data_IF_794558442455
#
_entry.id   IF_794558442455
#
_cell.length_a   1.000
_cell.length_b   1.000
_cell.length_c   1.000
_cell.angle_alpha   90.00
_cell.angle_beta   90.00
_cell.angle_gamma   90.00
#
_symmetry.space_group_name_H-M   'P 1'
#
loop_
_entity.id
_entity.type
_entity.pdbx_description
1 polymer ?
#
# COMPACT_ATOMS: atom_id res chain seq x y z
N UNK A 1 -16.24 -25.17 -7.49
CA UNK A 1 -16.89 -23.76 -7.17
C UNK A 1 -16.14 -23.15 -8.53
N UNK A 2 -17.50 -22.91 -9.60
CA UNK A 2 -16.84 -21.76 -10.28
C UNK A 2 -16.78 -20.53 -9.73
N UNK A 3 -15.18 -19.48 -10.42
CA UNK A 3 -14.94 -18.56 -9.92
C UNK A 3 -15.62 -17.84 -10.33
N UNK A 4 -16.05 -16.51 -9.42
CA UNK A 4 -17.00 -15.65 -9.67
C UNK A 4 -16.40 -14.72 -11.04
N UNK A 5 -17.18 -14.54 -12.02
CA UNK A 5 -16.44 -14.37 -13.33
C UNK A 5 -16.20 -12.65 -13.07
N UNK A 6 -16.75 -11.72 -12.32
CA UNK A 6 -16.13 -10.39 -11.98
C UNK A 6 -14.77 -9.52 -11.89
N UNK A 7 -14.29 -10.67 -10.61
CA UNK A 7 -12.93 -10.14 -10.48
C UNK A 7 -12.12 -9.43 -11.11
N UNK A 8 -11.53 -10.36 -11.95
CA UNK A 8 -10.90 -10.06 -13.13
C UNK A 8 -11.38 -8.56 -14.60
N UNK A 9 -12.40 -8.53 -14.31
CA UNK A 9 -13.17 -7.36 -14.75
C UNK A 9 -13.57 -6.41 -14.12
N UNK A 10 -13.60 -6.10 -12.92
CA UNK A 10 -13.77 -5.44 -12.38
C UNK A 10 -12.82 -4.19 -11.64
N UNK A 11 -11.79 -4.90 -11.47
CA UNK A 11 -10.38 -4.49 -11.72
C UNK A 11 -9.88 -3.85 -12.83
N UNK A 12 -10.54 -3.46 -14.50
CA UNK A 12 -10.19 -3.01 -15.20
C UNK A 12 -11.15 -1.98 -16.00
N UNK A 13 -11.71 -1.31 -14.88
CA UNK A 13 -12.65 -0.03 -15.17
C UNK A 13 -11.36 0.87 -16.00
N UNK A 14 -11.71 1.40 -16.79
CA UNK A 14 -10.80 2.40 -17.60
C UNK A 14 -10.15 3.78 -16.40
N UNK A 15 -11.29 4.20 -15.90
CA UNK A 15 -10.79 5.11 -14.83
C UNK A 15 -9.78 4.55 -13.66
N UNK A 16 -9.13 3.36 -13.99
CA UNK A 16 -8.48 2.58 -12.89
C UNK A 16 -7.04 2.13 -14.03
N UNK A 17 -7.30 2.65 -15.28
CA UNK A 17 -5.52 2.87 -16.12
C UNK A 17 -4.40 2.86 -15.33
N UNK A 18 -3.96 1.82 -15.27
CA UNK A 18 -2.14 1.76 -14.35
C UNK A 18 -1.16 1.76 -15.20
N UNK A 19 -0.29 2.50 -14.68
CA UNK A 19 1.01 2.34 -15.54
C UNK A 19 2.18 2.04 -14.81
N UNK A 20 3.01 1.87 -15.34
CA UNK A 20 4.46 1.67 -14.47
C UNK A 20 4.90 2.96 -13.97
N UNK A 21 5.82 3.59 -13.15
CA UNK A 21 6.42 3.99 -12.86
C UNK A 21 6.97 5.16 -13.84
N UNK A 22 7.68 4.92 -14.86
CA UNK A 22 8.49 5.98 -15.78
C UNK A 22 7.09 6.31 -16.66
N UNK A 23 5.86 5.43 -16.54
CA UNK A 23 4.88 6.38 -17.71
C UNK A 23 4.06 7.58 -16.52
N UNK A 24 4.02 6.98 -15.24
CA UNK A 24 3.29 8.02 -14.38
C UNK A 24 4.58 9.68 -14.52
N UNK A 25 5.47 9.41 -14.74
CA UNK A 25 6.34 10.43 -14.63
C UNK A 25 6.50 11.33 -15.84
N UNK A 26 6.33 10.76 -16.85
CA UNK A 26 6.27 11.15 -17.93
C UNK A 26 4.51 11.61 -18.06
N UNK A 27 3.27 11.00 -17.31
CA UNK A 27 2.38 11.58 -17.67
C UNK A 27 2.44 13.10 -16.95
N UNK A 28 3.09 12.92 -15.45
CA UNK A 28 3.12 13.86 -14.60
C UNK A 28 3.60 15.06 -15.47
N UNK A 29 4.43 15.36 -16.18
CA UNK A 29 5.30 16.50 -17.06
C UNK A 29 4.30 16.80 -17.92
N UNK A 30 3.58 16.07 -18.45
CA UNK A 30 2.85 15.99 -19.71
C UNK A 30 1.84 17.15 -19.11
N UNK A 31 0.96 16.80 -17.60
CA UNK A 31 0.18 17.37 -16.86
C UNK A 31 0.73 18.80 -16.74
N UNK A 32 2.23 19.16 -16.81
CA UNK A 32 2.08 20.16 -15.84
C UNK A 32 2.43 20.33 -14.68
N UNK A 33 2.42 19.01 -13.93
CA UNK A 33 2.84 19.03 -12.28
C UNK A 33 4.18 19.33 -12.27
N UNK A 34 4.11 20.01 -10.62
CA UNK A 34 5.55 20.36 -10.05
C UNK A 34 6.17 18.93 -10.63
N UNK A 35 7.41 19.26 -9.96
CA UNK A 35 8.05 17.58 -9.05
C UNK A 35 7.72 17.36 -7.99
N UNK A 36 7.78 16.04 -7.28
CA UNK A 36 7.29 15.67 -6.25
C UNK A 36 8.67 16.05 -4.88
N UNK A 37 9.04 17.26 -5.58
CA UNK A 37 10.03 17.65 -4.30
C UNK A 37 9.22 18.90 -3.37
N UNK A 38 8.49 19.03 -3.76
CA UNK A 38 7.08 19.94 -2.65
C UNK A 38 6.22 19.36 -2.32
N UNK A 39 6.10 18.08 -1.32
CA UNK A 39 4.87 17.41 -0.80
C UNK A 39 4.31 17.72 0.02
N UNK A 40 4.49 19.51 0.60
CA UNK A 40 3.03 19.88 1.12
C UNK A 40 2.29 21.26 0.38
N UNK A 41 2.80 20.65 -1.03
CA UNK A 41 1.47 21.42 -1.88
C UNK A 41 0.68 20.73 -2.04
N UNK A 42 -0.40 21.58 -2.38
CA UNK A 42 -1.86 21.02 -1.99
C UNK A 42 -1.96 19.95 -3.71
N UNK A 43 -1.71 20.19 -4.56
CA UNK A 43 -1.24 19.40 -5.64
C UNK A 43 -0.29 17.97 -5.60
N UNK A 44 0.68 18.13 -4.68
CA UNK A 44 1.25 16.55 -4.21
C UNK A 44 0.29 16.34 -3.28
N UNK A 45 0.21 16.47 -2.68
CA UNK A 45 -1.25 16.12 -1.52
C UNK A 45 -2.13 15.11 -2.41
N UNK A 46 -2.99 16.05 -3.23
CA UNK A 46 -3.57 15.56 -3.92
C UNK A 46 -3.76 14.35 -5.00
N UNK A 47 -2.23 14.26 -5.12
CA UNK A 47 -1.83 13.34 -6.08
C UNK A 47 -1.87 12.01 -5.44
N UNK A 48 -1.30 12.44 -3.86
CA UNK A 48 -0.52 11.20 -3.22
C UNK A 48 -2.22 10.61 -2.53
N UNK A 49 -3.08 11.89 -2.14
CA UNK A 49 -4.47 10.97 -1.59
C UNK A 49 -4.94 9.89 -2.64
N UNK A 50 -4.63 10.86 -4.16
CA UNK A 50 -5.53 10.00 -5.49
C UNK A 50 -4.69 8.59 -5.02
N UNK A 51 -3.08 8.48 -5.38
CA UNK A 51 -2.94 7.25 -5.44
C UNK A 51 -3.19 6.11 -4.19
N UNK A 52 -3.41 7.03 -2.76
CA UNK A 52 -3.43 5.71 -2.09
C UNK A 52 -5.20 5.48 -2.10
N UNK A 53 -6.18 6.42 -2.31
CA UNK A 53 -7.65 5.57 -2.53
C UNK A 53 -7.93 4.66 -3.65
N UNK A 54 -6.26 4.58 -4.38
CA UNK A 54 -6.51 3.81 -6.09
C UNK A 54 -5.67 2.25 -4.76
N UNK A 55 -4.80 2.28 -4.15
CA UNK A 55 -4.09 1.79 -3.23
C UNK A 55 -5.29 0.49 -2.09
N UNK A 56 -6.28 1.43 -1.58
CA UNK A 56 -7.25 1.21 -0.95
C UNK A 56 -8.58 0.17 -1.73
N UNK A 57 -8.71 0.55 -2.74
CA UNK A 57 -9.52 0.23 -3.54
C UNK A 57 -8.95 -1.15 -4.34
N UNK A 58 -7.56 -1.37 -4.18
CA UNK A 58 -6.92 -3.11 -4.83
C UNK A 58 -6.90 -3.53 -3.20
N UNK A 59 -6.23 -3.18 -1.88
CA UNK A 59 -6.81 -3.59 -1.00
C UNK A 59 -7.98 -4.19 -0.41
N UNK A 60 -8.85 -3.62 -0.62
CA UNK A 60 -10.81 -4.10 -0.55
C UNK A 60 -10.71 -5.26 -1.45
N UNK A 61 -10.63 -5.30 -2.80
CA UNK A 61 -10.59 -6.16 -3.97
C UNK A 61 -9.68 -7.13 -3.79
N UNK A 62 -8.34 -7.30 -3.13
CA UNK A 62 -7.67 -8.02 -2.47
C UNK A 62 -7.66 -9.01 -1.75
N UNK A 63 -8.30 -8.54 -0.34
CA UNK A 63 -8.60 -9.07 0.93
C UNK A 63 -9.73 -9.93 0.37
N UNK A 64 -11.03 -9.22 -0.53
CA UNK A 64 -12.01 -9.94 -0.98
C UNK A 64 -11.56 -11.37 -1.85
N UNK A 65 -10.61 -11.30 -2.39
CA UNK A 65 -10.23 -12.14 -3.50
C UNK A 65 -9.69 -13.00 -2.34
N UNK A 66 -9.04 -13.13 -1.35
CA UNK A 66 -8.01 -13.76 -0.55
C UNK A 66 -9.18 -14.60 -0.17
N UNK A 67 -10.21 -14.52 0.43
CA UNK A 67 -11.32 -14.94 1.08
C UNK A 67 -11.81 -16.28 0.09
N UNK A 68 -12.13 -16.01 -1.74
CA UNK A 68 -12.29 -16.72 -2.53
C UNK A 68 -11.21 -17.75 -2.65
N UNK A 69 -10.61 -17.49 -2.80
CA UNK A 69 -8.48 -17.89 -3.62
C UNK A 69 -8.44 -19.16 -2.44
N UNK A 70 -8.50 -18.99 -1.35
CA UNK A 70 -8.08 -19.77 -0.43
C UNK A 70 -9.40 -20.58 1.02
N UNK A 71 -10.83 -20.91 -0.18
CA UNK A 71 -11.66 -21.59 0.71
C UNK A 71 -11.02 -22.82 2.24
N UNK A 72 -10.47 -23.30 1.53
CA UNK A 72 -9.44 -24.21 2.73
C UNK A 72 -8.92 -23.71 3.64
N UNK A 73 -8.58 -22.18 4.02
CA UNK A 73 -7.85 -21.84 4.70
C UNK A 73 -8.56 -21.81 6.28
N UNK A 74 -7.78 -21.74 7.14
CA UNK A 74 -8.97 -21.45 8.87
C UNK A 74 -9.62 -20.61 8.98
N UNK A 75 -10.89 -20.34 9.40
CA UNK A 75 -12.22 -19.91 9.69
C UNK A 75 -11.63 -18.75 9.99
N UNK A 76 -10.88 -18.51 10.95
CA UNK A 76 -10.55 -17.56 11.50
C UNK A 76 -9.23 -16.48 10.14
N UNK A 77 -9.05 -16.96 9.37
CA UNK A 77 -8.33 -16.26 8.82
C UNK A 77 -9.62 -15.65 7.51
N UNK A 78 -10.11 -16.31 7.56
CA UNK A 78 -11.90 -15.83 6.51
C UNK A 78 -11.88 -14.50 7.36
N UNK A 79 -12.48 -14.71 8.90
CA UNK A 79 -13.01 -13.62 9.66
C UNK A 79 -11.85 -12.25 9.28
N UNK A 80 -11.22 -12.69 9.33
CA UNK A 80 -9.68 -11.59 9.70
C UNK A 80 -9.98 -10.82 8.12
N UNK A 81 -9.83 -11.14 7.02
CA UNK A 81 -9.61 -10.88 5.66
C UNK A 81 -10.67 -10.25 5.33
N UNK A 82 -12.20 -10.86 5.96
CA UNK A 82 -13.56 -9.81 5.56
C UNK A 82 -13.47 -8.93 6.38
N UNK A 83 -13.13 -8.96 7.72
CA UNK A 83 -12.61 -7.32 8.73
C UNK A 83 -12.19 -6.69 7.48
N UNK A 84 -10.94 -7.13 6.72
CA UNK A 84 -10.01 -6.27 6.38
C UNK A 84 -10.96 -5.37 5.04
N UNK A 85 -11.72 -6.56 3.98
CA UNK A 85 -12.95 -5.97 3.20
C UNK A 85 -13.03 -4.73 3.88
N UNK A 86 -13.96 -5.03 5.22
CA UNK A 86 -14.62 -3.56 5.59
C UNK A 86 -13.88 -2.77 5.99
N UNK A 87 -13.08 -2.78 6.57
CA UNK A 87 -11.97 -1.64 6.76
C UNK A 87 -11.75 -0.78 5.62
N UNK A 88 -11.36 -1.40 4.46
CA UNK A 88 -10.29 -0.75 3.40
C UNK A 88 -11.80 -0.27 2.15
N UNK A 89 -13.24 -0.82 2.60
CA UNK A 89 -14.21 -0.58 1.63
C UNK A 89 -14.57 1.45 2.59
N UNK A 90 -14.35 1.83 4.03
CA UNK A 90 -14.84 2.85 4.82
C UNK A 90 -13.38 3.42 4.28
N UNK A 91 -11.98 3.10 4.11
CA UNK A 91 -10.83 3.62 4.01
C UNK A 91 -10.93 4.04 2.17
N UNK A 92 -11.79 3.81 1.32
CA UNK A 92 -12.23 4.38 0.20
C UNK A 92 -12.70 5.55 0.10
N UNK A 93 -13.75 4.99 0.88
CA UNK A 93 -14.99 6.31 1.73
C UNK A 93 -13.97 7.66 1.99
N UNK A 94 -13.66 7.18 2.71
CA UNK A 94 -12.51 8.72 3.33
C UNK A 94 -11.30 9.09 2.64
N UNK A 95 -11.11 8.44 1.68
CA UNK A 95 -10.24 8.96 0.92
C UNK A 95 -10.77 9.28 -0.76
N UNK A 96 -11.76 9.23 -1.34
CA UNK A 96 -12.62 9.83 -1.99
C UNK A 96 -13.11 10.84 -1.17
N UNK A 97 -13.91 11.41 0.19
CA UNK A 97 -13.55 12.69 0.32
C UNK A 97 -12.93 13.40 0.59
N UNK A 98 -11.56 12.84 0.71
CA UNK A 98 -10.53 13.89 1.01
C UNK A 98 -10.17 13.99 -0.59
N UNK A 99 -9.74 13.25 -1.33
CA UNK A 99 -10.22 13.89 -3.04
C UNK A 99 -11.10 14.69 -3.31
N UNK A 100 -12.44 14.92 -3.23
CA UNK A 100 -13.12 15.76 -3.19
C UNK A 100 -12.06 17.28 -2.72
N UNK A 101 -12.01 16.88 -1.32
CA UNK A 101 -12.18 18.24 -0.35
C UNK A 101 -10.52 18.46 -0.99
N UNK A 102 -9.55 18.26 -1.23
CA UNK A 102 -8.41 18.51 -1.89
C UNK A 102 -8.59 19.46 -4.10
N UNK A 103 -10.28 18.91 -4.43
CA UNK A 103 -10.57 19.42 -5.28
C UNK A 103 -10.18 18.69 -6.39
N UNK A 104 -10.12 17.34 -6.31
CA UNK A 104 -9.56 15.89 -7.08
C UNK A 104 -10.83 15.50 -7.65
N UNK A 105 -10.20 14.85 -8.41
CA UNK A 105 -11.42 13.72 -9.08
C UNK A 105 -10.32 12.13 -9.34
N UNK A 106 -11.50 10.79 -9.21
CA UNK A 106 -10.86 9.65 -9.57
C UNK A 106 -10.50 9.39 -10.90
N UNK A 107 -9.75 9.14 -11.35
CA UNK A 107 -8.83 9.39 -12.39
C UNK A 107 -7.87 10.36 -13.17
N UNK A 108 -7.67 11.23 -12.31
CA UNK A 108 -7.14 12.79 -12.60
C UNK A 108 -5.28 12.43 -12.74
N UNK A 109 -5.25 11.16 -12.13
CA UNK A 109 -3.55 10.89 -11.77
C UNK A 109 -3.47 9.48 -12.61
N UNK A 110 -1.86 9.07 -12.59
CA UNK A 110 -1.94 7.64 -13.09
C UNK A 110 -1.31 6.73 -12.07
N UNK A 111 -2.34 5.51 -12.00
CA UNK A 111 -2.21 4.67 -11.07
C UNK A 111 -1.21 3.57 -11.15
N UNK A 112 -0.86 2.88 -9.90
CA UNK A 112 -0.68 1.50 -9.96
C UNK A 112 -0.89 0.03 -9.94
N UNK A 113 -0.50 -0.67 -10.30
CA UNK A 113 -1.35 -1.82 -10.44
C UNK A 113 -0.74 -3.40 -9.27
N UNK A 114 0.22 -2.01 -8.57
CA UNK A 114 1.44 -3.07 -7.88
C UNK A 114 0.81 -4.01 -6.71
N UNK A 115 -0.20 -3.44 -5.75
CA UNK A 115 -1.08 -4.17 -4.58
C UNK A 115 -2.14 -5.32 -4.99
N UNK A 116 -2.82 -5.25 -6.24
CA UNK A 116 -3.45 -5.82 -7.04
C UNK A 116 -2.36 -7.01 -7.83
N UNK A 117 -1.53 -6.91 -8.11
CA UNK A 117 -0.76 -7.94 -8.63
C UNK A 117 -0.05 -8.83 -7.09
N UNK A 118 0.39 -8.13 -6.24
CA UNK A 118 0.75 -8.71 -4.87
C UNK A 118 -0.77 -9.72 -4.69
N UNK A 119 -1.54 -8.71 -4.45
CA UNK A 119 -3.03 -9.87 -4.27
C UNK A 119 -3.29 -10.63 -4.89
N UNK A 120 -2.06 -10.98 -6.42
CA UNK A 120 -2.77 -12.20 -7.31
C UNK A 120 -1.72 -13.79 -7.10
N UNK A 121 -0.85 -13.19 -5.78
CA UNK A 121 0.04 -14.28 -5.29
C UNK A 121 -0.88 -15.58 -5.38
N UNK A 122 -0.20 -16.87 -5.63
CA UNK A 122 -1.51 -18.08 -5.14
C UNK A 122 -0.97 -18.88 -4.07
N UNK A 123 0.06 -18.35 -3.52
CA UNK A 123 0.16 -19.30 -2.12
C UNK A 123 -0.34 -18.28 -0.63
N UNK A 124 -1.33 -18.46 -0.05
CA UNK A 124 -1.57 -17.52 1.01
C UNK A 124 -0.52 -16.97 1.72
N UNK A 125 0.47 -17.43 2.39
CA UNK A 125 1.43 -17.21 3.02
C UNK A 125 2.10 -15.81 1.91
N UNK A 126 2.62 -16.04 0.81
CA UNK A 126 3.17 -15.24 0.03
C UNK A 126 2.49 -13.83 0.00
N UNK A 127 0.81 -14.43 -0.43
CA UNK A 127 0.07 -12.80 -0.38
C UNK A 127 -0.16 -12.27 1.20
N UNK A 128 0.01 -13.03 1.95
CA UNK A 128 -0.32 -12.20 3.32
C UNK A 128 1.02 -11.65 3.56
N UNK A 129 2.10 -11.83 2.98
CA UNK A 129 3.26 -11.18 3.30
C UNK A 129 3.74 -10.31 2.53
N UNK A 130 2.92 -10.47 1.53
CA UNK A 130 3.48 -8.95 0.73
C UNK A 130 2.36 -8.19 0.40
N UNK A 131 1.00 -8.60 0.34
CA UNK A 131 -0.19 -7.40 0.68
C UNK A 131 0.49 -6.81 2.53
N UNK A 132 -0.16 -7.66 3.39
CA UNK A 132 -0.70 -7.27 4.56
C UNK A 132 0.70 -6.96 5.30
N UNK A 133 1.94 -7.04 5.44
CA UNK A 133 3.27 -7.15 5.53
C UNK A 133 4.10 -6.05 4.43
N UNK A 134 3.99 -6.32 3.46
CA UNK A 134 4.83 -5.96 2.53
C UNK A 134 4.07 -4.26 2.66
N UNK A 135 3.36 -4.08 1.91
CA UNK A 135 2.19 -2.85 1.00
C UNK A 135 1.46 -2.23 1.93
N UNK A 136 0.61 -2.76 3.34
CA UNK A 136 0.31 -2.31 4.23
C UNK A 136 1.62 -1.52 5.10
N UNK A 137 2.54 -2.35 5.39
CA UNK A 137 3.29 -1.96 6.11
C UNK A 137 3.92 -0.71 5.77
N UNK A 138 3.94 -0.44 4.24
CA UNK A 138 4.03 0.52 3.62
C UNK A 138 3.15 2.00 3.89
N UNK A 139 2.07 1.51 3.17
CA UNK A 139 0.98 2.52 3.60
C UNK A 139 1.21 2.92 5.07
N UNK A 140 1.49 2.52 5.92
CA UNK A 140 1.60 2.66 7.84
C UNK A 140 3.11 3.70 7.71
N UNK A 141 3.78 3.85 6.99
CA UNK A 141 4.93 4.73 6.55
C UNK A 141 4.70 6.05 5.88
N UNK A 142 4.02 5.78 5.06
CA UNK A 142 2.97 6.70 4.09
C UNK A 142 2.40 7.51 4.92
N UNK A 143 0.99 7.30 5.81
CA UNK A 143 0.44 7.57 6.60
C UNK A 143 1.12 8.49 7.25
N UNK A 144 1.77 7.88 7.88
CA UNK A 144 2.37 9.08 9.28
C UNK A 144 3.38 9.93 8.45
N UNK A 145 4.07 9.98 7.38
CA UNK A 145 4.47 10.86 6.64
C UNK A 145 3.22 11.79 6.40
N UNK A 146 2.42 11.85 6.05
CA UNK A 146 1.38 12.70 5.68
C UNK A 146 0.62 13.35 6.69
N UNK A 147 0.38 12.38 7.84
CA UNK A 147 -0.03 13.16 8.81
C UNK A 147 1.03 14.05 9.28
N UNK A 148 2.50 14.41 9.23
CA UNK A 148 2.98 14.70 9.96
C UNK A 148 2.99 16.12 9.00
N UNK A 149 3.04 16.16 7.58
CA UNK A 149 3.04 17.06 6.41
C UNK A 149 1.86 17.99 6.80
N UNK A 150 0.51 16.94 7.32
CA UNK A 150 -0.95 17.98 7.53
C UNK A 150 -0.90 18.75 8.90
N UNK A 151 0.07 18.13 9.48
CA UNK A 151 0.67 19.16 10.93
C UNK A 151 1.35 20.26 10.32
N UNK A 152 1.77 20.50 9.95
CA UNK A 152 3.21 21.14 9.21
C UNK A 152 2.37 22.45 8.80
N UNK A 153 1.46 22.18 7.90
CA UNK A 153 0.67 23.12 6.69
C UNK A 153 -0.87 23.58 7.71
N UNK A 154 -0.99 22.89 8.70
CA UNK A 154 -2.54 23.20 9.54
C UNK A 154 -3.73 22.75 9.30
N UNK A 155 -3.38 21.39 8.59
CA UNK A 155 -4.82 21.17 7.72
C UNK A 155 -5.76 19.57 8.60
N UNK A 156 -6.58 19.71 9.45
CA UNK A 156 -6.60 19.16 10.59
C UNK A 156 -7.81 18.23 10.08
N UNK A 157 -8.17 18.28 8.20
CA UNK A 157 -9.07 17.14 7.61
C UNK A 157 -8.34 16.52 7.53
N UNK A 158 -7.11 16.68 6.60
CA UNK A 158 -6.29 15.59 6.33
C UNK A 158 -5.48 14.84 7.55
N UNK A 159 -5.05 15.35 8.32
CA UNK A 159 -4.92 15.14 9.41
C UNK A 159 -5.47 13.77 10.28
N UNK A 160 -6.96 13.96 10.82
CA UNK A 160 -7.65 13.10 11.28
C UNK A 160 -8.44 11.77 10.38
N UNK A 161 -8.29 12.27 9.21
CA UNK A 161 -8.71 11.14 7.99
C UNK A 161 -7.44 10.22 7.80
N UNK A 162 -6.56 10.77 7.60
CA UNK A 162 -5.19 9.97 7.53
C UNK A 162 -4.87 9.07 9.05
N UNK A 163 -4.88 9.75 10.11
CA UNK A 163 -4.81 9.28 11.35
C UNK A 163 -5.81 7.87 11.99
N UNK A 164 -7.09 7.94 11.19
CA UNK A 164 -8.10 7.39 11.82
C UNK A 164 -7.60 6.07 10.58
N UNK A 165 -7.62 6.46 9.59
CA UNK A 165 -6.90 5.19 8.67
C UNK A 165 -5.76 4.35 9.18
N UNK A 166 -5.30 5.07 9.44
CA UNK A 166 -3.68 4.30 10.01
C UNK A 166 -3.27 3.39 10.91
N UNK A 167 -4.80 3.66 12.35
CA UNK A 167 -5.13 2.62 13.35
C UNK A 167 -5.64 1.39 12.62
N UNK A 168 -6.53 1.45 11.55
CA UNK A 168 -6.55 -0.18 10.68
C UNK A 168 -5.65 -0.72 10.33
N UNK A 169 -4.50 0.10 9.29
CA UNK A 169 -3.62 -0.53 8.55
C UNK A 169 -2.83 -1.23 9.92
N UNK A 170 -2.20 -0.69 11.05
CA UNK A 170 -1.42 -1.13 11.81
C UNK A 170 -1.93 -2.49 12.41
N UNK A 171 -3.33 -2.84 12.22
CA UNK A 171 -4.31 -3.76 12.76
C UNK A 171 -3.84 -4.91 11.47
N UNK A 172 -4.76 -4.46 10.00
CA UNK A 172 -3.55 -5.06 8.74
C UNK A 172 -2.43 -6.04 8.68
N UNK A 173 -1.44 -5.32 9.33
CA UNK A 173 -0.38 -5.85 9.10
C UNK A 173 0.09 -6.66 10.58
N UNK A 174 -0.33 -6.40 11.57
CA UNK A 174 -0.09 -7.55 12.47
C UNK A 174 -1.15 -8.85 12.10
N UNK A 175 -2.58 -8.73 11.36
CA UNK A 175 -3.30 -9.91 10.51
C UNK A 175 -2.19 -10.72 10.01
N UNK A 176 -1.43 -9.86 9.32
CA UNK A 176 -0.55 -10.39 8.30
C UNK A 176 0.84 -10.61 8.99
N UNK A 177 1.40 -10.43 9.46
CA UNK A 177 2.46 -11.32 10.92
C UNK A 177 1.79 -12.22 11.69
N UNK A 178 0.76 -12.58 12.17
CA UNK A 178 -0.47 -13.29 12.49
C UNK A 178 -0.26 -14.42 11.59
N UNK A 179 -1.02 -14.09 10.42
CA UNK A 179 -0.97 -15.69 9.50
C UNK A 179 0.29 -16.10 8.48
N UNK A 180 1.33 -15.01 8.38
CA UNK A 180 2.75 -15.50 7.87
C UNK A 180 3.19 -16.44 8.77
N UNK A 181 2.94 -16.20 9.93
CA UNK A 181 3.33 -17.61 10.89
C UNK A 181 2.55 -18.66 11.42
N UNK A 182 1.28 -18.27 11.48
CA UNK A 182 0.17 -19.33 11.02
C UNK A 182 0.43 -20.72 10.06
N UNK A 183 0.33 -19.85 8.64
CA UNK A 183 0.63 -20.34 7.63
C UNK A 183 1.63 -21.22 6.87
N UNK A 184 2.52 -20.74 7.78
CA UNK A 184 3.92 -21.03 7.49
C UNK A 184 4.38 -22.22 8.73
N UNK A 185 3.45 -22.81 9.84
CA UNK A 185 4.04 -23.41 10.78
C UNK A 185 4.60 -24.84 10.20
N UNK A 186 5.50 -25.12 10.78
CA UNK A 186 6.60 -26.39 10.50
C UNK A 186 6.68 -26.87 8.96
N UNK A 187 6.93 -25.24 8.10
CA UNK A 187 7.30 -25.21 6.84
C UNK A 187 8.24 -23.89 6.53
N UNK A 188 9.75 -24.27 6.81
CA UNK A 188 10.49 -22.75 7.38
C UNK A 188 10.64 -22.59 5.37
N UNK A 189 10.84 -23.30 4.89
CA UNK A 189 11.07 -23.22 3.21
C UNK A 189 9.92 -22.69 2.72
N UNK A 190 8.80 -22.81 2.99
CA UNK A 190 7.48 -22.06 2.47
C UNK A 190 7.57 -20.48 2.85
N UNK A 191 7.96 -20.09 4.37
CA UNK A 191 8.18 -19.08 5.21
C UNK A 191 9.59 -18.63 4.79
N UNK A 192 10.56 -18.42 4.29
CA UNK A 192 11.27 -18.21 3.36
C UNK A 192 10.76 -17.65 1.95
N UNK A 193 9.94 -18.48 1.17
CA UNK A 193 9.66 -17.82 -0.13
C UNK A 193 8.33 -16.89 -0.04
N UNK A 194 7.96 -16.61 1.20
CA UNK A 194 7.17 -15.93 1.70
C UNK A 194 7.56 -14.51 1.73
N UNK A 195 8.60 -14.67 2.61
CA UNK A 195 9.27 -13.55 2.79
C UNK A 195 9.92 -12.82 1.83
N UNK A 196 10.84 -14.01 0.79
CA UNK A 196 11.80 -13.33 -0.36
C UNK A 196 10.67 -12.29 -1.51
N UNK A 197 9.22 -12.89 -1.62
CA UNK A 197 8.18 -12.86 -2.32
C UNK A 197 7.81 -10.95 -1.17
N UNK A 198 7.74 -10.57 0.12
CA UNK A 198 7.88 -9.52 0.37
C UNK A 198 8.77 -8.51 -0.01
N UNK A 199 10.42 -9.02 0.27
CA UNK A 199 11.16 -8.20 0.04
C UNK A 199 11.40 -7.81 -1.34
N UNK A 200 11.17 -8.73 -2.16
CA UNK A 200 11.02 -8.48 -3.95
C UNK A 200 9.85 -7.28 -4.12
N UNK A 201 8.42 -7.35 -2.97
CA UNK A 201 7.71 -6.15 -3.33
C UNK A 201 8.17 -4.65 -2.38
N UNK A 202 8.50 -4.88 -1.30
CA UNK A 202 9.03 -3.53 -0.36
C UNK A 202 10.15 -2.98 -1.64
N UNK A 203 11.22 -3.50 -2.08
CA UNK A 203 12.54 -3.54 -2.88
C UNK A 203 11.68 -2.67 -4.17
N UNK A 204 11.05 -3.27 -4.95
CA UNK A 204 10.23 -2.60 -6.08
C UNK A 204 8.95 -1.09 -5.43
N UNK A 205 8.69 -1.08 -4.61
CA UNK A 205 7.71 0.27 -3.98
C UNK A 205 9.10 1.26 -3.39
N UNK A 206 9.64 0.76 -2.52
CA UNK A 206 10.85 1.47 -1.92
C UNK A 206 11.53 2.22 -2.92
N UNK A 207 12.22 1.72 -4.18
CA UNK A 207 12.95 2.26 -5.34
C UNK A 207 12.21 2.99 -6.10
N UNK A 208 10.85 3.62 -5.58
CA UNK A 208 10.14 4.39 -6.28
C UNK A 208 9.65 3.92 -7.85
N UNK A 209 8.85 2.94 -7.96
CA UNK A 209 8.26 3.34 -9.16
C UNK A 209 7.87 4.87 -9.81
N UNK A 210 8.08 5.78 -9.23
CA UNK A 210 8.51 7.03 -9.06
C UNK A 210 9.31 7.71 -9.53
N UNK A 211 10.72 7.16 -9.27
CA UNK A 211 12.09 7.99 -9.53
C UNK A 211 12.27 7.18 -10.72
N UNK A 212 13.15 8.15 -11.17
CA UNK A 212 14.09 8.47 -12.35
C UNK A 212 15.43 8.50 -11.66
N UNK A 213 16.27 7.87 -12.70
CA UNK A 213 18.04 7.90 -12.25
C UNK A 213 18.11 9.71 -12.25
N UNK A 214 18.37 10.15 -11.48
CA UNK A 214 18.76 11.40 -11.27
C UNK A 214 17.48 12.19 -10.76
N UNK A 215 16.83 12.20 -10.35
CA UNK A 215 15.96 12.48 -9.53
C UNK A 215 16.37 12.84 -7.93
N UNK A 216 17.09 13.76 -7.64
CA UNK A 216 17.84 13.84 -6.27
C UNK A 216 17.05 14.70 -5.09
N UNK A 217 15.97 15.14 -5.94
CA UNK A 217 15.06 16.10 -5.14
C UNK A 217 13.84 14.85 -4.25
N UNK A 218 13.42 14.24 -4.49
CA UNK A 218 12.43 13.23 -3.92
C UNK A 218 13.02 12.99 -2.18
N UNK A 219 12.12 13.29 -1.65
CA UNK A 219 12.42 13.58 -0.26
C UNK A 219 12.04 11.74 0.50
N UNK A 220 12.64 10.84 0.32
CA UNK A 220 12.36 9.38 0.86
C UNK A 220 11.47 8.98 1.57
N UNK A 221 10.44 8.21 1.70
CA UNK A 221 9.85 7.87 2.73
C UNK A 221 10.39 7.38 3.71
N UNK A 222 10.18 7.97 4.95
CA UNK A 222 11.08 7.40 6.24
C UNK A 222 10.50 6.32 6.77
N UNK A 223 10.96 5.20 7.31
CA UNK A 223 10.23 3.74 7.98
C UNK A 223 9.96 4.66 9.16
N UNK A 224 8.53 4.38 9.44
CA UNK A 224 7.74 4.84 11.10
C UNK A 224 8.41 3.50 11.74
N UNK A 225 9.49 4.04 12.31
CA UNK A 225 9.60 2.23 13.14
C UNK A 225 9.06 2.10 14.34
N UNK A 226 8.43 2.75 14.64
CA UNK A 226 7.68 2.70 15.91
C UNK A 226 6.47 1.97 15.68
N UNK A 227 5.45 2.69 14.60
CA UNK A 227 4.38 2.71 13.98
C UNK A 227 4.80 0.10 13.22
N UNK A 228 5.81 0.13 12.79
CA UNK A 228 6.25 -1.32 12.40
C UNK A 228 6.61 -1.91 13.29
N UNK A 229 7.00 -1.34 14.65
CA UNK A 229 7.20 -1.87 15.85
C UNK A 229 5.86 -2.47 16.82
N UNK A 230 4.48 -1.80 16.55
CA UNK A 230 3.59 -1.86 17.01
C UNK A 230 2.76 -2.70 15.62
N UNK A 231 2.81 -2.71 14.62
CA UNK A 231 2.66 -3.95 13.81
C UNK A 231 3.14 -5.15 13.84
N UNK A 232 4.27 -5.26 14.42
CA UNK A 232 4.09 -6.79 15.15
C UNK A 232 5.72 -6.96 14.51
N UNK A 233 6.82 -5.92 13.38
CA UNK A 233 8.12 -6.19 12.84
C UNK A 233 9.02 -6.34 14.07
N UNK A 234 9.65 -7.31 13.38
CA UNK A 234 11.25 -7.18 14.53
C UNK A 234 12.14 -6.17 14.38
N UNK A 235 13.09 -5.96 15.21
CA UNK A 235 14.24 -4.94 14.69
C UNK A 235 15.01 -5.17 13.64
N UNK A 236 15.32 -6.49 13.27
CA UNK A 236 15.77 -7.14 12.33
C UNK A 236 15.34 -6.72 11.03
N UNK A 237 14.08 -6.68 11.10
CA UNK A 237 12.74 -6.69 9.75
C UNK A 237 13.34 -5.05 9.76
N UNK A 238 13.14 -3.94 10.90
CA UNK A 238 13.10 -2.51 10.47
C UNK A 238 14.41 -2.53 10.14
N UNK A 239 15.34 -3.08 10.34
CA UNK A 239 16.55 -2.18 10.46
C UNK A 239 17.19 -2.44 8.57
N UNK A 240 16.42 -3.42 8.19
CA UNK A 240 16.49 -4.14 6.99
C UNK A 240 15.92 -3.19 5.77
N UNK A 241 14.27 -3.32 6.01
CA UNK A 241 13.80 -1.56 5.87
C UNK A 241 14.16 -0.21 5.48
N UNK A 242 15.26 0.05 6.70
CA UNK A 242 16.13 1.25 6.23
C UNK A 242 16.93 1.61 5.82
N UNK A 243 17.71 0.15 5.26
CA UNK A 243 18.51 -0.56 4.69
C UNK A 243 18.42 -0.17 3.10
N UNK A 244 17.24 -0.88 2.95
CA UNK A 244 16.94 -0.89 1.41
C UNK A 244 16.50 0.28 1.20
N UNK A 245 15.80 1.11 2.21
CA UNK A 245 15.28 2.29 1.95
C UNK A 245 16.36 3.46 1.47
N UNK A 246 17.59 3.45 2.16
CA UNK A 246 18.76 3.95 2.31
C UNK A 246 19.19 3.57 0.56
N UNK A 247 19.74 2.64 0.41
CA UNK A 247 20.48 1.72 -0.73
C UNK A 247 19.71 2.61 -2.02
N UNK A 248 18.17 2.59 -2.08
CA UNK A 248 17.18 3.17 -3.37
C UNK A 248 17.31 4.93 -3.50
N UNK A 249 18.40 5.90 -2.13
CA UNK A 249 18.70 7.03 -2.64
C UNK A 249 20.08 7.08 -3.25
N UNK A 250 20.98 5.87 -3.79
CA UNK A 250 22.23 6.27 -3.71
C UNK A 250 22.00 5.81 -5.68
N UNK A 251 20.70 5.71 -5.98
CA UNK A 251 20.99 5.21 -8.13
C UNK A 251 20.16 6.08 -8.53
#
# INVERSE_FOLDING_TARGET
>A
MERPIAYDKLAREERFVRKRGREIAELRMAQGLPPMADLASRESIRERVHGILVGELQAMEGAGRTVCDFPDAPWEFTLDMARQVWDESRHVEIYLGLLEYLGGYVGEFAESTILWRCACAEDAAARVAGVNRGLEGLACDVFNQLIHIARKIGDPVIERAVDFVLADEITHVRMGSKWLTRLTEGDPERRRRAIEFQESMDERFNLGGVRREGDHDVVPISVATDVRRLAGFTEEEIERLIKTTQRSQVY
#
